data_IF_930491797823
#
_entry.id   IF_930491797823
#
_cell.length_a   1.000
_cell.length_b   1.000
_cell.length_c   1.000
_cell.angle_alpha   90.00
_cell.angle_beta   90.00
_cell.angle_gamma   90.00
#
_symmetry.space_group_name_H-M   'P 1'
#
loop_
_entity.id
_entity.type
_entity.pdbx_description
1 polymer ?
#
# COMPACT_ATOMS: atom_id res chain seq x y z
N UNK A 1 17.11 -46.95 -36.25
CA UNK A 1 17.77 -47.11 -35.42
C UNK A 1 18.40 -45.59 -35.66
N UNK A 2 17.54 -44.67 -34.75
CA UNK A 2 18.35 -43.35 -35.42
C UNK A 2 18.56 -43.00 -33.51
N UNK A 3 19.83 -42.46 -33.53
CA UNK A 3 20.17 -41.70 -32.06
C UNK A 3 19.35 -40.80 -31.99
N UNK A 4 19.03 -40.70 -30.87
CA UNK A 4 18.18 -38.75 -30.25
C UNK A 4 19.30 -38.26 -29.40
N UNK A 5 19.95 -37.39 -30.41
CA UNK A 5 20.81 -36.55 -29.33
C UNK A 5 19.99 -35.40 -28.83
N UNK A 6 20.08 -35.82 -27.13
CA UNK A 6 19.88 -34.83 -26.23
C UNK A 6 20.77 -34.21 -26.00
N UNK A 7 20.55 -33.00 -26.45
CA UNK A 7 21.11 -31.59 -26.39
C UNK A 7 21.16 -30.87 -24.87
N UNK A 8 21.67 -31.72 -23.77
CA UNK A 8 21.63 -30.66 -22.40
C UNK A 8 22.09 -29.15 -22.93
N UNK A 9 21.02 -28.63 -22.29
CA UNK A 9 21.17 -27.28 -22.30
C UNK A 9 21.86 -26.96 -20.88
N UNK A 10 23.11 -26.05 -21.15
CA UNK A 10 24.21 -25.93 -20.10
C UNK A 10 23.77 -25.12 -18.94
N UNK A 11 23.49 -25.71 -17.72
CA UNK A 11 22.77 -25.08 -16.57
C UNK A 11 23.11 -23.94 -16.12
N UNK A 12 24.26 -22.84 -16.52
CA UNK A 12 24.54 -22.25 -16.73
C UNK A 12 24.06 -20.62 -17.58
N UNK A 13 23.74 -21.32 -18.52
CA UNK A 13 22.82 -20.01 -19.71
C UNK A 13 21.39 -19.68 -18.56
N UNK A 14 21.04 -20.84 -18.05
CA UNK A 14 19.46 -20.54 -17.56
C UNK A 14 19.83 -19.43 -16.01
N UNK A 15 20.68 -19.73 -15.39
CA UNK A 15 20.97 -18.56 -14.03
C UNK A 15 21.33 -17.56 -14.49
N UNK A 16 22.00 -17.56 -15.65
CA UNK A 16 22.94 -16.21 -16.32
C UNK A 16 21.37 -15.23 -16.55
N UNK A 17 20.31 -15.75 -17.65
CA UNK A 17 19.42 -14.98 -17.58
C UNK A 17 18.33 -14.58 -16.83
N UNK A 18 18.24 -15.49 -15.98
CA UNK A 18 17.25 -15.21 -14.45
C UNK A 18 18.19 -13.53 -13.86
N UNK A 19 19.39 -13.89 -13.68
CA UNK A 19 19.87 -12.79 -12.63
C UNK A 19 19.78 -11.76 -13.37
N UNK A 20 19.89 -11.90 -14.80
CA UNK A 20 19.93 -10.50 -15.48
C UNK A 20 18.59 -10.14 -15.84
N UNK A 21 18.02 -10.55 -15.43
CA UNK A 21 16.12 -10.59 -15.65
C UNK A 21 15.79 -9.80 -14.56
N UNK A 22 16.25 -10.38 -13.20
CA UNK A 22 16.37 -9.90 -11.91
C UNK A 22 16.93 -8.86 -11.52
N UNK A 23 18.17 -8.57 -12.08
CA UNK A 23 18.37 -7.18 -12.25
C UNK A 23 17.79 -5.76 -12.57
N UNK A 24 16.86 -6.52 -14.45
CA UNK A 24 16.16 -5.65 -14.67
C UNK A 24 15.13 -5.00 -14.41
N UNK A 25 14.40 -6.36 -13.45
CA UNK A 25 13.23 -5.89 -12.44
C UNK A 25 13.61 -4.75 -11.73
N UNK A 26 14.61 -4.76 -10.98
CA UNK A 26 15.20 -4.12 -9.39
C UNK A 26 15.30 -2.40 -10.23
N UNK A 27 15.80 -2.75 -11.24
CA UNK A 27 16.20 -1.23 -11.92
C UNK A 27 14.99 -0.30 -12.16
N UNK A 28 14.20 -1.26 -13.10
CA UNK A 28 12.73 -0.50 -13.32
C UNK A 28 11.78 -0.20 -11.67
N UNK A 29 11.78 -1.19 -11.22
CA UNK A 29 11.80 -0.84 -9.75
C UNK A 29 11.64 0.46 -9.08
N UNK A 30 12.93 0.53 -9.23
CA UNK A 30 13.81 1.57 -8.11
C UNK A 30 13.09 3.11 -9.18
N UNK A 31 13.45 2.82 -10.41
CA UNK A 31 13.18 3.88 -11.44
C UNK A 31 11.43 4.67 -11.18
N UNK A 32 10.97 3.06 -11.02
CA UNK A 32 9.43 3.86 -11.01
C UNK A 32 8.97 4.08 -9.43
N UNK A 33 10.01 3.99 -8.73
CA UNK A 33 9.35 4.13 -7.20
C UNK A 33 10.05 5.70 -6.81
N UNK A 34 11.37 6.06 -7.55
CA UNK A 34 11.71 7.39 -8.00
C UNK A 34 10.69 8.40 -8.36
N UNK A 35 10.34 8.30 -9.55
CA UNK A 35 9.25 9.02 -10.29
C UNK A 35 7.98 9.03 -9.39
N UNK A 36 7.91 8.27 -8.24
CA UNK A 36 6.16 8.04 -7.39
C UNK A 36 6.79 9.25 -6.84
N UNK A 37 7.87 9.60 -5.78
CA UNK A 37 9.10 9.89 -4.68
C UNK A 37 8.70 11.70 -5.40
N UNK A 38 9.03 11.77 -6.33
CA UNK A 38 9.60 12.66 -6.84
C UNK A 38 7.44 13.39 -6.67
N UNK A 39 6.80 12.78 -7.61
CA UNK A 39 5.42 13.04 -7.85
C UNK A 39 4.67 13.37 -6.21
N UNK A 40 5.15 12.53 -4.61
CA UNK A 40 5.24 12.69 -3.77
C UNK A 40 5.48 14.12 -3.47
N UNK A 41 6.55 14.99 -3.81
CA UNK A 41 7.23 16.15 -2.99
C UNK A 41 6.09 17.38 -3.81
N UNK A 42 5.17 17.17 -4.98
CA UNK A 42 4.42 18.08 -5.26
C UNK A 42 3.52 18.20 -4.79
N UNK A 43 3.02 17.55 -3.94
CA UNK A 43 1.59 17.62 -3.06
C UNK A 43 2.18 17.91 -1.98
N UNK A 44 3.42 18.02 -1.28
CA UNK A 44 3.65 18.30 0.02
C UNK A 44 3.22 19.33 0.45
N UNK A 45 2.22 20.00 1.93
CA UNK A 45 1.93 21.19 2.18
C UNK A 45 3.32 22.21 1.90
N UNK A 46 2.74 22.90 2.23
CA UNK A 46 4.13 23.96 3.09
C UNK A 46 4.36 24.37 3.91
N UNK A 47 5.55 24.19 4.93
CA UNK A 47 5.42 24.07 6.14
C UNK A 47 6.21 25.38 6.73
N UNK A 48 4.59 26.03 6.89
CA UNK A 48 4.75 27.34 7.34
C UNK A 48 3.29 27.31 8.08
N UNK A 49 2.95 28.38 9.02
CA UNK A 49 2.18 29.09 9.66
C UNK A 49 1.91 28.31 10.92
N UNK A 50 1.28 28.87 11.81
CA UNK A 50 0.94 27.84 13.17
C UNK A 50 0.36 26.38 13.12
N UNK A 51 0.22 25.96 11.93
CA UNK A 51 0.04 24.44 12.26
C UNK A 51 1.55 24.27 11.29
N UNK A 52 2.97 24.48 11.64
CA UNK A 52 3.85 24.54 11.00
C UNK A 52 4.28 23.25 11.06
N UNK A 53 4.30 22.81 12.60
CA UNK A 53 5.06 21.56 13.14
C UNK A 53 4.39 20.15 12.69
N UNK A 54 2.89 19.80 12.75
CA UNK A 54 1.98 19.17 12.19
C UNK A 54 2.16 18.97 10.92
N UNK A 55 2.77 19.89 9.77
CA UNK A 55 2.91 19.76 8.65
C UNK A 55 4.50 19.23 8.49
N UNK A 56 5.09 19.63 9.20
CA UNK A 56 6.58 19.13 8.96
C UNK A 56 6.65 17.35 9.63
N UNK A 57 5.43 17.12 10.60
CA UNK A 57 4.94 15.51 11.04
C UNK A 57 5.26 14.88 10.23
N UNK A 58 3.95 15.38 8.58
CA UNK A 58 3.03 14.43 7.99
C UNK A 58 4.03 14.69 6.84
N UNK A 59 5.18 15.39 6.61
CA UNK A 59 5.92 15.30 5.35
C UNK A 59 7.02 14.54 5.91
N UNK A 60 7.42 14.64 7.44
CA UNK A 60 8.40 13.44 7.46
C UNK A 60 8.24 12.17 7.27
N UNK A 61 6.76 12.05 7.57
CA UNK A 61 6.47 10.79 7.80
C UNK A 61 6.24 10.04 6.53
N UNK A 62 5.50 10.88 5.01
CA UNK A 62 5.29 10.78 3.60
C UNK A 62 6.71 10.45 3.21
N UNK A 63 7.44 10.86 3.22
CA UNK A 63 8.98 11.16 3.06
C UNK A 63 9.69 10.48 3.23
N UNK A 64 9.53 9.26 4.35
CA UNK A 64 10.14 7.94 5.15
C UNK A 64 10.64 7.16 4.19
N UNK A 65 10.55 7.48 2.84
CA UNK A 65 10.91 5.73 1.90
C UNK A 65 9.78 4.92 2.10
N UNK A 66 10.05 3.80 1.12
CA UNK A 66 8.79 2.77 0.70
C UNK A 66 9.21 2.43 -0.66
N UNK A 67 8.25 1.18 -0.75
CA UNK A 67 8.37 0.40 -2.14
C UNK A 67 6.96 1.24 -3.07
N UNK A 68 6.48 1.84 -2.45
CA UNK A 68 5.16 2.65 -3.29
C UNK A 68 4.49 1.76 -3.92
N UNK A 69 4.07 0.57 -3.47
CA UNK A 69 3.74 -0.63 -4.62
C UNK A 69 2.14 0.40 -4.59
N UNK A 70 1.12 0.82 -3.70
CA UNK A 70 0.07 1.20 -4.22
C UNK A 70 -0.24 2.17 -5.22
N UNK A 71 0.53 3.11 -5.37
CA UNK A 71 0.80 3.80 -6.11
C UNK A 71 0.93 3.87 -7.63
N UNK A 72 2.51 2.48 -7.40
CA UNK A 72 2.31 2.09 -8.65
C UNK A 72 1.47 0.40 -9.27
N UNK A 73 0.67 0.17 -8.64
CA UNK A 73 0.00 -0.53 -8.83
C UNK A 73 -1.50 -0.14 -9.53
N UNK A 74 -1.83 1.07 -8.59
CA UNK A 74 -2.68 2.02 -9.57
C UNK A 74 -2.25 2.46 -11.10
N UNK A 75 -1.25 2.83 -10.78
CA UNK A 75 -0.61 3.24 -12.45
C UNK A 75 -0.89 2.54 -13.27
N UNK A 76 -0.24 1.37 -13.24
CA UNK A 76 0.16 0.24 -13.98
C UNK A 76 -1.46 -0.48 -14.90
N UNK A 77 -2.51 -0.51 -13.37
CA UNK A 77 -3.60 -0.98 -13.88
C UNK A 77 -4.24 0.15 -14.77
N UNK A 78 -4.40 1.61 -14.35
CA UNK A 78 -4.43 2.67 -15.48
C UNK A 78 -3.77 2.97 -16.30
N UNK A 79 -2.76 2.64 -16.76
CA UNK A 79 -2.55 2.04 -18.23
C UNK A 79 -2.93 1.35 -19.00
N UNK A 80 -3.29 0.53 -17.94
CA UNK A 80 -3.77 -1.67 -18.55
C UNK A 80 -5.22 -1.05 -19.10
N UNK A 81 -5.92 0.00 -18.68
CA UNK A 81 -7.18 0.29 -19.50
C UNK A 81 -7.23 1.43 -20.13
N UNK A 82 -6.14 1.80 -20.96
CA UNK A 82 -6.06 2.62 -21.46
C UNK A 82 -5.97 4.37 -21.20
N UNK A 83 -5.57 4.25 -19.50
CA UNK A 83 -5.71 5.33 -18.97
C UNK A 83 -4.71 6.32 -19.49
N UNK A 84 -4.13 7.80 -19.66
CA UNK A 84 -3.09 8.07 -20.31
C UNK A 84 -2.93 9.99 -19.90
N UNK A 85 -3.70 10.27 -18.63
CA UNK A 85 -3.75 11.87 -18.31
C UNK A 85 -3.59 11.82 -16.70
N UNK A 86 -3.38 13.10 -16.37
CA UNK A 86 -2.73 13.18 -14.94
C UNK A 86 -3.67 13.02 -13.62
N UNK A 87 -5.26 12.50 -14.17
CA UNK A 87 -6.06 12.38 -13.57
C UNK A 87 -6.03 11.58 -12.51
N UNK A 88 -4.81 10.78 -11.96
CA UNK A 88 -4.94 9.76 -11.40
C UNK A 88 -4.07 10.01 -10.18
N UNK A 89 -3.39 11.27 -10.55
CA UNK A 89 -1.75 11.69 -9.84
C UNK A 89 -2.46 12.10 -8.09
N UNK A 90 -3.17 12.89 -8.04
CA UNK A 90 -4.13 12.95 -7.02
C UNK A 90 -4.14 11.76 -6.02
N UNK A 91 -5.12 10.87 -6.93
CA UNK A 91 -5.16 9.45 -6.44
C UNK A 91 -4.58 8.49 -5.69
N UNK A 92 -3.00 8.79 -6.64
CA UNK A 92 -1.63 7.46 -6.12
C UNK A 92 -0.90 8.47 -5.26
N UNK A 93 -1.14 9.80 -5.28
CA UNK A 93 -0.77 10.90 -3.97
C UNK A 93 -1.35 10.04 -2.38
N UNK A 94 -2.56 10.45 -2.93
CA UNK A 94 -3.84 10.01 -1.86
C UNK A 94 -3.92 8.77 -1.26
N UNK A 95 -3.65 7.38 -1.92
CA UNK A 95 -3.06 6.25 -1.54
C UNK A 95 -2.49 6.29 -0.43
N UNK A 96 -1.00 6.85 -0.79
CA UNK A 96 0.40 6.70 -0.27
C UNK A 96 -0.07 7.67 1.25
N UNK A 97 -0.82 9.07 1.15
CA UNK A 97 -0.91 9.30 2.59
C UNK A 97 -1.88 8.52 3.01
N UNK A 98 -3.22 7.69 2.63
CA UNK A 98 -3.72 6.61 3.57
C UNK A 98 -3.09 5.72 3.92
N UNK A 99 -1.73 5.28 3.78
CA UNK A 99 -1.10 3.99 4.25
C UNK A 99 -0.02 4.58 4.66
N UNK A 100 0.64 5.70 4.58
CA UNK A 100 1.54 6.47 5.93
C UNK A 100 0.63 7.03 6.87
N UNK A 101 -0.70 7.69 7.06
CA UNK A 101 -1.02 7.48 8.19
C UNK A 101 -1.75 6.14 9.11
N UNK A 102 -1.87 5.34 8.50
CA UNK A 102 -1.99 4.13 9.02
C UNK A 102 -0.39 3.64 9.79
N UNK A 103 0.54 3.55 9.18
CA UNK A 103 1.78 3.08 9.80
C UNK A 103 1.74 4.28 11.02
N UNK A 104 1.74 5.89 10.79
CA UNK A 104 2.22 6.52 11.49
C UNK A 104 1.28 6.06 12.94
N UNK A 105 -0.02 6.02 12.99
CA UNK A 105 -0.95 5.67 14.27
C UNK A 105 -0.46 4.58 14.66
N UNK A 106 -0.05 3.24 13.77
CA UNK A 106 -0.21 1.91 14.23
C UNK A 106 1.88 2.10 14.71
N UNK A 107 2.82 3.02 15.03
CA UNK A 107 4.06 3.11 15.39
C UNK A 107 3.56 3.76 17.00
N UNK A 108 2.30 4.60 17.28
CA UNK A 108 1.99 5.33 18.73
C UNK A 108 2.34 4.52 19.77
N UNK A 109 2.51 4.59 20.97
CA UNK A 109 2.79 3.79 22.36
C UNK A 109 1.57 3.17 22.64
N UNK A 110 -0.14 3.60 22.13
CA UNK A 110 -1.30 3.17 22.39
C UNK A 110 -1.39 2.08 21.46
N UNK A 111 -0.71 1.83 20.80
CA UNK A 111 -0.79 0.78 19.39
C UNK A 111 0.24 -0.28 19.14
N UNK A 112 1.25 -0.41 18.70
CA UNK A 112 2.89 -1.28 18.26
C UNK A 112 3.65 -0.70 19.03
N UNK A 113 4.00 0.33 19.71
CA UNK A 113 4.58 1.78 20.40
C UNK A 113 6.28 1.36 20.05
N UNK A 114 6.45 1.34 18.23
CA UNK A 114 7.91 1.27 17.48
C UNK A 114 8.36 3.18 17.76
N UNK A 115 9.56 2.44 18.58
CA UNK A 115 10.68 3.64 18.55
C UNK A 115 11.45 3.96 16.61
N UNK A 116 11.26 3.09 16.38
CA UNK A 116 11.75 2.85 14.80
C UNK A 116 11.21 2.15 13.93
N UNK A 117 11.12 3.15 12.40
CA UNK A 117 10.72 2.15 11.28
C UNK A 117 11.76 2.56 9.97
N UNK A 118 11.83 1.41 9.31
CA UNK A 118 13.04 1.68 8.35
C UNK A 118 13.98 2.18 8.51
N UNK A 119 14.56 1.85 9.70
CA UNK A 119 15.99 2.52 10.19
C UNK A 119 15.67 3.73 10.65
N UNK A 120 14.92 4.70 10.76
CA UNK A 120 14.48 6.06 11.10
C UNK A 120 13.76 6.02 12.40
N UNK A 121 13.58 6.99 12.86
CA UNK A 121 12.42 7.07 14.48
C UNK A 121 11.17 7.77 13.69
N UNK A 122 10.39 6.81 14.34
CA UNK A 122 9.01 6.98 13.89
C UNK A 122 8.63 8.53 14.29
N UNK A 123 7.58 9.02 13.49
CA UNK A 123 6.84 10.56 14.12
C UNK A 123 6.62 10.88 15.03
N UNK A 124 5.72 10.03 16.65
CA UNK A 124 6.01 9.87 17.92
C UNK A 124 7.04 10.01 18.45
N UNK A 125 8.05 9.08 17.95
CA UNK A 125 9.65 9.61 18.70
C UNK A 125 10.42 10.74 18.33
N UNK A 126 9.80 11.46 17.39
CA UNK A 126 10.73 12.43 16.91
C UNK A 126 9.60 13.72 17.36
N UNK A 127 8.59 13.73 17.17
CA UNK A 127 7.58 14.92 17.29
C UNK A 127 6.60 15.16 18.52
N UNK A 128 6.53 13.67 19.27
CA UNK A 128 5.70 13.24 20.55
C UNK A 128 4.47 12.71 20.29
N UNK A 129 3.77 12.14 21.35
CA UNK A 129 2.37 11.64 20.97
C UNK A 129 1.61 11.79 20.16
N UNK A 130 1.18 13.14 20.75
CA UNK A 130 0.05 14.21 20.36
C UNK A 130 0.38 14.93 18.91
N UNK A 131 1.47 14.68 18.40
CA UNK A 131 2.06 15.18 17.32
C UNK A 131 1.73 13.95 16.28
N UNK A 132 1.84 12.44 16.77
CA UNK A 132 1.78 11.54 16.38
C UNK A 132 0.39 11.35 15.58
N UNK A 133 -0.15 11.80 17.16
CA UNK A 133 -2.13 11.53 16.68
C UNK A 133 -2.37 12.58 15.44
N UNK A 134 -1.71 14.00 15.29
CA UNK A 134 -2.42 15.19 14.79
C UNK A 134 -1.78 14.53 13.45
N UNK A 135 -0.12 14.54 12.78
CA UNK A 135 -0.08 13.90 11.65
C UNK A 135 -0.51 12.69 10.99
N UNK A 136 -0.90 11.74 11.68
CA UNK A 136 -1.90 10.86 11.29
C UNK A 136 -3.17 11.28 10.71
N UNK A 137 -3.57 12.21 11.62
CA UNK A 137 -5.29 12.95 11.52
C UNK A 137 -5.09 13.54 10.12
N UNK A 138 -4.06 14.41 10.38
CA UNK A 138 -3.77 15.88 8.78
C UNK A 138 -3.36 14.61 7.82
N UNK A 139 -2.64 13.83 7.68
CA UNK A 139 -2.61 12.75 6.78
C UNK A 139 -3.80 11.89 6.20
N UNK A 140 -4.78 11.71 6.86
CA UNK A 140 -5.85 11.09 6.34
C UNK A 140 -6.83 11.96 5.94
N UNK A 141 -6.98 13.75 6.42
CA UNK A 141 -7.80 14.00 5.69
C UNK A 141 -7.21 14.74 4.72
N UNK A 142 -5.78 15.04 3.99
CA UNK A 142 -4.91 16.04 3.71
C UNK A 142 -4.95 14.75 2.39
N UNK A 143 -5.24 13.42 2.67
CA UNK A 143 -5.24 12.51 1.55
C UNK A 143 -6.36 13.11 0.38
N UNK A 144 -8.00 12.92 1.27
CA UNK A 144 -9.03 13.42 0.43
C UNK A 144 -9.08 14.68 0.20
N UNK A 145 -8.40 15.59 0.94
CA UNK A 145 -8.54 17.12 0.41
C UNK A 145 -7.56 17.06 -1.36
N UNK A 146 -6.10 16.08 -0.96
CA UNK A 146 -5.83 15.58 -2.45
C UNK A 146 -6.08 15.08 -3.62
N UNK A 147 -7.02 14.03 -3.28
CA UNK A 147 -7.86 13.40 -4.03
C UNK A 147 -8.99 14.32 -4.46
N UNK A 148 -9.69 15.43 -3.72
CA UNK A 148 -10.67 15.96 -4.81
C UNK A 148 -9.89 17.10 -5.57
N UNK A 149 -8.61 17.09 -5.85
CA UNK A 149 -7.65 17.87 -6.71
C UNK A 149 -7.96 17.24 -8.14
N UNK A 150 -7.87 16.05 -8.29
CA UNK A 150 -8.93 15.27 -9.57
C UNK A 150 -10.13 15.60 -10.82
N UNK A 151 -11.14 16.27 -9.40
CA UNK A 151 -12.23 16.74 -10.68
C UNK A 151 -11.91 18.03 -11.55
N UNK A 152 -12.41 17.93 -12.66
CA UNK A 152 -12.30 18.98 -13.25
C UNK A 152 -12.64 20.58 -12.42
N UNK A 153 -12.22 21.35 -13.10
CA UNK A 153 -12.75 22.59 -12.73
C UNK A 153 -14.62 22.87 -13.52
N UNK A 154 -15.05 23.20 -12.65
CA UNK A 154 -15.95 23.29 -13.47
C UNK A 154 -16.28 24.78 -13.44
N UNK A 155 -16.56 25.25 -14.96
CA UNK A 155 -17.18 26.24 -15.75
C UNK A 155 -18.76 26.39 -15.70
N UNK A 156 -18.98 27.83 -15.16
CA UNK A 156 -20.55 28.16 -15.24
C UNK A 156 -21.41 27.72 -16.86
N UNK A 157 -21.96 27.11 -17.04
CA UNK A 157 -22.43 26.98 -18.01
C UNK A 157 -22.01 25.94 -19.29
N UNK A 158 -21.07 25.61 -18.75
CA UNK A 158 -20.26 24.53 -19.73
C UNK A 158 -20.95 22.79 -19.34
N UNK A 159 -20.72 22.06 -20.44
CA UNK A 159 -21.09 20.38 -19.97
C UNK A 159 -20.14 20.17 -18.53
N UNK A 160 -21.34 18.96 -18.06
CA UNK A 160 -20.63 18.38 -17.28
C UNK A 160 -19.34 17.72 -18.00
N UNK A 161 -17.71 17.43 -17.57
CA UNK A 161 -16.85 16.95 -17.68
C UNK A 161 -17.01 15.55 -17.57
N UNK A 162 -16.60 14.76 -18.46
CA UNK A 162 -16.93 13.20 -18.52
C UNK A 162 -16.37 12.30 -17.65
N UNK A 163 -15.61 12.62 -16.69
CA UNK A 163 -14.27 12.63 -15.60
C UNK A 163 -14.90 12.15 -14.57
N UNK A 164 -16.33 13.52 -14.05
CA UNK A 164 -17.09 13.81 -12.66
C UNK A 164 -17.14 12.14 -12.30
N UNK A 165 -18.22 11.51 -13.20
CA UNK A 165 -18.50 10.27 -12.02
C UNK A 165 -17.58 9.21 -11.82
N UNK A 166 -16.59 8.83 -12.91
CA UNK A 166 -15.31 8.66 -12.48
C UNK A 166 -14.25 8.61 -11.05
N UNK A 167 -14.02 10.17 -11.38
CA UNK A 167 -13.51 10.77 -9.83
C UNK A 167 -14.46 10.09 -8.39
N UNK A 168 -15.55 10.73 -8.92
CA UNK A 168 -16.70 10.51 -7.30
C UNK A 168 -16.80 9.00 -7.60
N UNK A 169 -16.62 8.05 -8.38
CA UNK A 169 -16.50 6.48 -7.99
C UNK A 169 -15.00 6.08 -7.14
N UNK A 170 -13.89 6.61 -8.13
CA UNK A 170 -13.09 6.36 -7.64
C UNK A 170 -12.62 7.24 -5.91
N UNK A 171 -13.15 8.41 -5.15
CA UNK A 171 -13.01 8.91 -4.19
C UNK A 171 -13.99 7.86 -3.54
N UNK A 172 -15.45 7.45 -3.81
CA UNK A 172 -15.95 6.04 -2.85
C UNK A 172 -15.29 4.67 -3.02
N UNK A 173 -14.68 4.80 -3.96
CA UNK A 173 -13.53 3.26 -3.78
C UNK A 173 -12.66 3.66 -2.39
N UNK A 174 -11.55 5.02 -2.18
CA UNK A 174 -11.03 5.28 -1.86
C UNK A 174 -11.28 4.97 -0.62
N UNK A 175 -12.45 6.07 0.03
CA UNK A 175 -13.00 6.06 1.18
C UNK A 175 -13.41 4.42 1.56
N UNK A 176 -14.13 3.91 1.24
CA UNK A 176 -14.65 2.54 1.59
C UNK A 176 -13.68 1.48 1.83
N UNK A 177 -12.33 1.71 1.22
CA UNK A 177 -11.45 0.95 1.26
C UNK A 177 -10.47 0.74 2.59
N UNK A 178 -10.42 2.28 2.51
CA UNK A 178 -9.25 3.13 3.69
C UNK A 178 -10.23 2.89 5.20
N UNK A 179 -11.51 3.10 4.93
CA UNK A 179 -12.53 3.02 6.41
C UNK A 179 -12.87 2.09 7.02
N UNK A 180 -14.07 1.58 7.69
CA UNK A 180 -14.36 0.97 8.19
C UNK A 180 -14.96 -0.48 7.48
N UNK A 181 -15.38 -0.65 6.54
CA UNK A 181 -15.37 -1.63 6.16
C UNK A 181 -14.35 -2.07 5.03
N UNK A 182 -12.66 -1.39 5.13
CA UNK A 182 -11.66 -1.92 5.16
C UNK A 182 -10.43 -1.98 6.24
N UNK A 183 -9.42 -1.25 5.76
CA UNK A 183 -8.22 -0.97 6.17
C UNK A 183 -8.46 -0.84 7.99
N UNK A 184 -9.52 0.37 8.33
CA UNK A 184 -9.53 0.53 9.71
C UNK A 184 -10.40 -0.59 10.33
N UNK A 185 -10.99 -1.39 9.56
CA UNK A 185 -11.97 -2.51 10.02
C UNK A 185 -11.30 -3.80 10.52
N UNK A 186 -10.37 -4.07 9.45
CA UNK A 186 -9.26 -5.23 9.60
C UNK A 186 -7.99 -4.67 10.46
N UNK A 187 -8.02 -3.32 11.28
CA UNK A 187 -6.80 -3.25 11.55
C UNK A 187 -7.54 -3.13 13.89
N UNK A 188 -8.76 -2.88 13.15
CA UNK A 188 -9.48 -3.37 14.57
C UNK A 188 -9.59 -4.62 14.73
N UNK A 189 -10.17 -5.54 14.31
CA UNK A 189 -9.77 -7.07 14.14
C UNK A 189 -8.76 -7.14 14.27
N UNK A 190 -7.16 -6.83 14.48
CA UNK A 190 -6.36 -7.86 14.47
C UNK A 190 -6.09 -6.98 16.33
N UNK A 191 -6.21 -5.51 16.68
CA UNK A 191 -5.93 -5.51 17.84
C UNK A 191 -7.00 -6.42 18.58
N UNK A 192 -8.26 -6.29 18.31
CA UNK A 192 -9.06 -7.39 19.29
C UNK A 192 -8.69 -9.01 19.62
N UNK A 193 -7.97 -9.66 18.20
CA UNK A 193 -7.33 -10.98 18.39
C UNK A 193 -6.30 -10.88 19.19
N UNK A 194 -5.20 -9.58 19.45
CA UNK A 194 -4.53 -10.17 20.30
C UNK A 194 -4.78 -10.13 22.07
N UNK A 195 -5.97 -9.66 21.82
CA UNK A 195 -6.49 -9.83 23.36
C UNK A 195 -7.26 -11.05 23.57
N UNK A 196 -7.28 -12.38 22.25
CA UNK A 196 -8.29 -12.78 22.60
C UNK A 196 -7.18 -14.43 23.18
N UNK A 197 -7.97 -14.82 24.51
CA UNK A 197 -7.17 -15.84 24.81
C UNK A 197 -7.39 -17.59 23.62
N UNK A 198 -8.35 -17.64 23.34
CA UNK A 198 -8.51 -18.76 22.13
C UNK A 198 -8.00 -18.62 20.75
N UNK A 199 -7.54 -19.50 19.69
CA UNK A 199 -7.06 -19.73 18.86
C UNK A 199 -7.59 -18.90 18.15
N UNK A 200 -7.70 -18.41 17.28
CA UNK A 200 -7.89 -17.59 15.75
C UNK A 200 -8.13 -18.80 14.52
N UNK A 201 -9.75 -18.50 14.03
CA UNK A 201 -10.03 -19.27 12.88
C UNK A 201 -9.04 -18.78 11.80
N UNK A 202 -9.25 -19.83 10.62
CA UNK A 202 -8.51 -19.48 9.55
C UNK A 202 -8.96 -17.98 8.96
N UNK A 203 -10.82 -18.04 9.12
CA UNK A 203 -11.75 -16.82 8.41
C UNK A 203 -11.33 -15.75 9.07
N UNK A 204 -11.09 -15.95 10.58
CA UNK A 204 -10.75 -14.76 11.31
C UNK A 204 -9.38 -13.64 10.91
N UNK A 205 -8.29 -14.63 10.46
CA UNK A 205 -6.74 -14.28 10.29
C UNK A 205 -7.34 -13.49 8.68
N UNK A 206 -7.74 -14.93 7.65
CA UNK A 206 -8.50 -14.35 6.37
C UNK A 206 -8.78 -12.76 6.66
N UNK A 207 -9.57 -13.03 7.50
CA UNK A 207 -10.32 -11.35 7.51
C UNK A 207 -9.33 -10.13 7.58
N UNK A 208 -8.55 -10.25 8.55
CA UNK A 208 -7.65 -9.34 9.20
C UNK A 208 -6.63 -9.14 7.74
N UNK A 209 -6.17 -9.85 7.12
CA UNK A 209 -5.27 -9.87 5.72
C UNK A 209 -6.04 -8.98 5.02
N UNK A 210 -7.62 -9.67 4.50
CA UNK A 210 -8.58 -8.65 3.66
C UNK A 210 -8.69 -7.73 3.65
N UNK A 211 -8.33 -7.56 5.03
CA UNK A 211 -9.03 -5.98 5.31
C UNK A 211 -8.16 -4.76 6.03
N UNK A 212 -6.74 -4.92 6.37
CA UNK A 212 -5.85 -4.37 6.62
C UNK A 212 -5.03 -4.11 5.91
N UNK A 213 -4.64 -5.14 5.49
CA UNK A 213 -3.66 -5.13 3.86
C UNK A 213 -3.98 -4.98 2.83
N UNK A 214 -5.24 -6.34 1.98
CA UNK A 214 -5.58 -6.27 0.76
C UNK A 214 -6.53 -5.33 0.61
N UNK A 215 -7.45 -4.77 1.18
CA UNK A 215 -7.98 -3.59 0.93
C UNK A 215 -7.85 -2.51 0.24
N UNK A 216 -6.67 -1.85 0.60
CA UNK A 216 -5.62 -0.97 -0.03
C UNK A 216 -4.97 -0.82 -1.25
N UNK A 217 -4.53 -2.21 -1.52
CA UNK A 217 -4.07 -2.94 -2.52
C UNK A 217 -5.56 -2.86 -3.78
N UNK A 218 -6.24 -3.53 -3.25
CA UNK A 218 -7.79 -3.81 -4.36
C UNK A 218 -8.04 -2.18 -4.57
N UNK A 219 -8.16 -1.09 -3.66
CA UNK A 219 -8.03 0.28 -3.72
C UNK A 219 -7.61 0.58 -4.79
N UNK A 220 -6.18 0.50 -4.52
CA UNK A 220 -5.13 1.15 -5.92
C UNK A 220 -5.61 0.72 -7.06
N UNK A 221 -5.77 -0.45 -7.30
CA UNK A 221 -6.11 -1.16 -8.83
C UNK A 221 -7.57 -0.48 -8.98
N UNK A 222 -7.95 -0.88 -8.70
CA UNK A 222 -9.96 -0.56 -8.73
C UNK A 222 -9.71 0.67 -8.93
N UNK A 223 -9.50 1.67 -8.25
CA UNK A 223 -9.36 3.24 -8.70
C UNK A 223 -8.49 3.64 -10.53
N UNK A 224 -7.23 3.04 -10.19
CA UNK A 224 -6.95 3.02 -11.85
C UNK A 224 -8.07 2.56 -12.39
N UNK A 225 -8.58 1.15 -12.97
CA UNK A 225 -8.94 1.01 -14.09
C UNK A 225 -10.24 1.71 -13.62
N UNK A 226 -11.03 2.04 -12.84
CA UNK A 226 -12.41 3.33 -12.61
C UNK A 226 -12.01 4.68 -13.48
N UNK A 227 -10.86 4.89 -13.43
CA UNK A 227 -10.71 6.67 -13.70
C UNK A 227 -10.34 5.89 -15.67
N UNK A 228 -9.60 5.39 -15.49
CA UNK A 228 -9.43 4.57 -17.05
C UNK A 228 -10.74 4.80 -17.82
N UNK A 229 -11.77 4.18 -17.20
CA UNK A 229 -13.18 4.16 -17.79
C UNK A 229 -13.15 2.52 -17.98
N UNK A 230 -12.68 1.07 -17.08
CA UNK A 230 -12.98 0.08 -17.24
C UNK A 230 -14.52 0.20 -17.11
N UNK A 231 -15.28 -1.35 -17.60
CA UNK A 231 -16.57 -1.57 -16.99
C UNK A 231 -16.63 -2.16 -15.65
N UNK A 232 -17.86 -1.62 -15.73
CA UNK A 232 -18.27 -3.05 -13.84
C UNK A 232 -17.63 -4.61 -13.77
N UNK A 233 -17.95 -5.07 -15.02
CA UNK A 233 -17.46 -6.54 -14.87
C UNK A 233 -15.65 -6.54 -14.41
N UNK A 234 -15.12 -5.66 -15.69
CA UNK A 234 -13.83 -5.59 -15.88
C UNK A 234 -13.03 -5.07 -14.23
N UNK A 235 -13.98 -4.41 -13.48
CA UNK A 235 -13.22 -3.65 -12.37
C UNK A 235 -13.74 -4.98 -10.88
N UNK A 236 -15.02 -5.97 -10.79
CA UNK A 236 -15.08 -6.50 -10.53
C UNK A 236 -13.87 -7.84 -10.43
N UNK A 237 -13.64 -8.02 -12.10
CA UNK A 237 -12.70 -8.93 -11.64
C UNK A 237 -10.94 -8.69 -11.20
N UNK A 238 -10.92 -7.66 -11.93
CA UNK A 238 -9.53 -6.74 -11.09
C UNK A 238 -9.70 -6.73 -8.98
N UNK A 239 -10.95 -6.57 -8.81
CA UNK A 239 -11.23 -6.23 -7.66
C UNK A 239 -11.02 -7.82 -6.81
N UNK A 240 -11.14 -8.81 -7.78
CA UNK A 240 -11.04 -9.92 -6.94
C UNK A 240 -9.47 -10.78 -7.15
N UNK A 241 -8.63 -10.27 -8.42
CA UNK A 241 -7.32 -10.53 -8.93
C UNK A 241 -6.62 -9.56 -7.28
N UNK A 242 -6.88 -8.83 -7.17
CA UNK A 242 -5.88 -7.39 -6.19
C UNK A 242 -6.06 -8.02 -4.88
N UNK A 243 -7.61 -8.64 -4.46
CA UNK A 243 -7.53 -9.76 -3.54
C UNK A 243 -7.11 -10.74 -2.98
N UNK A 244 -6.49 -11.65 -4.04
CA UNK A 244 -6.13 -12.75 -4.40
C UNK A 244 -4.13 -12.17 -4.17
N UNK A 245 -3.63 -11.14 -4.65
CA UNK A 245 -2.35 -10.54 -4.70
C UNK A 245 -1.82 -9.97 -2.83
N UNK A 246 -3.14 -9.40 -2.49
CA UNK A 246 -3.54 -8.90 -0.93
C UNK A 246 -3.09 -9.97 -0.52
N UNK A 247 -3.50 -11.02 -0.16
CA UNK A 247 -3.93 -12.09 0.36
C UNK A 247 -2.54 -13.19 0.35
N UNK A 248 -2.20 -13.01 -0.74
CA UNK A 248 -0.85 -13.93 -0.47
C UNK A 248 0.31 -12.82 -0.52
N UNK A 249 0.31 -11.80 -0.37
CA UNK A 249 1.52 -10.79 -0.36
C UNK A 249 1.45 -11.00 1.73
N UNK A 250 0.55 -11.30 1.98
CA UNK A 250 0.46 -11.00 3.58
C UNK A 250 1.01 -12.55 3.99
N UNK A 251 0.56 -13.80 3.47
CA UNK A 251 1.42 -15.49 3.97
C UNK A 251 2.62 -14.96 3.43
N UNK A 252 2.98 -14.26 2.46
CA UNK A 252 4.23 -14.28 1.96
C UNK A 252 5.21 -13.60 3.05
N UNK A 253 4.34 -12.65 3.68
CA UNK A 253 5.01 -11.76 4.34
C UNK A 253 5.20 -12.15 6.10
N UNK A 254 4.22 -13.12 6.52
CA UNK A 254 4.09 -13.81 7.50
C UNK A 254 5.21 -15.20 7.36
N UNK A 255 5.73 -15.60 6.00
CA UNK A 255 6.27 -16.51 6.08
C UNK A 255 7.89 -16.30 5.67
N UNK A 256 8.28 -14.86 5.48
CA UNK A 256 9.33 -14.30 5.91
C UNK A 256 9.55 -13.77 7.05
N UNK A 257 8.90 -13.61 8.08
CA UNK A 257 8.71 -13.83 8.99
C UNK A 257 9.88 -14.75 10.13
N UNK A 258 9.11 -15.99 9.42
CA UNK A 258 9.52 -16.78 10.35
C UNK A 258 11.17 -17.59 9.71
N UNK A 259 11.31 -17.30 8.15
CA UNK A 259 12.18 -18.13 7.62
C UNK A 259 13.25 -16.71 7.12
N UNK A 260 13.13 -15.58 6.94
CA UNK A 260 14.10 -14.75 6.02
C UNK A 260 15.17 -14.17 7.08
N UNK A 261 16.34 -13.42 6.11
CA UNK A 261 16.86 -12.97 6.57
C UNK A 261 16.83 -11.77 7.24
N UNK A 262 17.18 -11.11 8.31
CA UNK A 262 16.87 -9.45 8.33
C UNK A 262 17.75 -8.82 7.91
N UNK A 263 18.74 -9.27 7.43
CA UNK A 263 19.75 -8.28 6.29
C UNK A 263 19.28 -7.95 5.16
N UNK A 264 18.59 -9.27 4.60
CA UNK A 264 17.80 -9.31 3.24
C UNK A 264 16.57 -8.24 3.45
N UNK A 265 15.89 -8.80 4.30
CA UNK A 265 14.34 -7.96 4.46
C UNK A 265 14.57 -6.73 4.98
N UNK A 266 15.90 -5.93 5.66
CA UNK A 266 15.91 -4.69 6.49
C UNK A 266 14.55 -4.63 7.00
N UNK A 267 14.34 -5.88 8.10
CA UNK A 267 13.38 -5.62 9.06
C UNK A 267 13.66 -6.84 10.45
N UNK A 268 13.67 -6.72 11.39
CA UNK A 268 13.56 -7.78 12.40
C UNK A 268 12.48 -9.24 11.77
N UNK A 269 13.42 -10.31 11.43
CA UNK A 269 12.39 -11.62 11.55
C UNK A 269 11.98 -11.97 13.43
N UNK A 270 10.95 -12.85 13.20
CA UNK A 270 10.44 -13.53 14.16
C UNK A 270 9.89 -12.42 15.04
N UNK A 271 8.88 -11.20 14.47
CA UNK A 271 8.50 -10.46 15.57
C UNK A 271 7.23 -10.92 15.58
N UNK A 272 6.89 -11.63 15.02
CA UNK A 272 5.03 -12.17 15.63
C UNK A 272 4.87 -12.88 16.43
N UNK A 273 6.15 -13.69 16.27
CA UNK A 273 6.61 -14.86 17.38
C UNK A 273 6.62 -14.49 19.01
N UNK A 274 7.58 -13.00 18.84
CA UNK A 274 7.78 -11.70 19.85
C UNK A 274 6.56 -11.21 20.68
N UNK A 275 5.67 -10.82 19.52
CA UNK A 275 4.47 -10.38 19.71
C UNK A 275 3.24 -11.11 20.24
N UNK A 276 3.40 -12.61 20.39
CA UNK A 276 2.19 -13.89 20.53
C UNK A 276 1.20 -13.66 19.09
N UNK A 277 1.81 -12.79 17.95
CA UNK A 277 0.78 -13.05 16.86
C UNK A 277 -0.05 -14.11 16.30
N UNK A 278 -1.04 -14.43 16.02
CA UNK A 278 -1.04 -15.35 15.22
C UNK A 278 -1.03 -15.26 13.97
N UNK A 279 -0.65 -16.39 13.07
CA UNK A 279 -0.69 -15.87 11.71
C UNK A 279 -1.19 -17.05 10.44
N UNK A 280 -0.91 -16.56 9.64
CA UNK A 280 -1.03 -17.79 8.51
C UNK A 280 -0.78 -19.01 8.57
N UNK A 281 1.13 -18.70 8.86
CA UNK A 281 2.00 -19.57 9.31
C UNK A 281 2.20 -20.32 10.85
N UNK A 282 1.13 -19.84 11.62
CA UNK A 282 0.96 -20.44 13.23
C UNK A 282 -0.15 -21.69 12.97
N UNK A 283 -1.18 -21.23 12.18
CA UNK A 283 -2.52 -21.90 11.77
C UNK A 283 -1.89 -23.34 11.02
N UNK A 284 -1.67 -23.07 9.54
CA UNK A 284 -0.97 -24.06 9.00
C UNK A 284 0.46 -24.48 8.63
N UNK A 285 1.04 -24.31 9.50
CA UNK A 285 2.67 -24.55 9.25
C UNK A 285 3.07 -24.00 7.95
N UNK A 286 4.65 -23.74 7.83
CA UNK A 286 4.98 -23.63 6.89
C UNK A 286 4.85 -24.80 5.18
#
# INVERSE_FOLDING_TARGET
>A
WIPSKHTSIPAGRGRLASDMEETLFRQELQKRTAAIEELLKEYLPAEEGYQKTVIEAMNYSLMAGGKRLRPMLMQETYKMFGGDGDIIEPFMVAIEMIHTYSLVHDDLPAMDNDEYRRGRKTTWSVYGDGMGVLAGDGLLNYAFETAFRAFPACTSGEPVDPNYPRVAAALNILARKAGIYGMIGGQNADIEAEKQAEPLTTEQILFIHANKTAALIQSAMTIGATLAGATDEEIAALELCAYNVGIAFQIQDDILDVIGDSKELGKATGSDAQNHKQTYVTLHGL
#
